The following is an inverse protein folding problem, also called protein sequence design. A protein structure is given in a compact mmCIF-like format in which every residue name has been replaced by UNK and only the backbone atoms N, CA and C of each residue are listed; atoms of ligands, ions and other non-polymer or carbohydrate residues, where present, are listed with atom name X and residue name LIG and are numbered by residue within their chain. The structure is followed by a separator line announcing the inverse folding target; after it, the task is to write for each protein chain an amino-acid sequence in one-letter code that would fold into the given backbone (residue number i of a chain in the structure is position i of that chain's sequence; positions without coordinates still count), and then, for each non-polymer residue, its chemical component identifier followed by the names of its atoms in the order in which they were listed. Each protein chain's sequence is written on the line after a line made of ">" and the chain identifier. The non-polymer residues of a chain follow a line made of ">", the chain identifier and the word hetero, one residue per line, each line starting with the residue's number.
data_IF_994397164370
#
_entry.id   IF_994397164370
#
_cell.length_a   1.000
_cell.length_b   1.000
_cell.length_c   1.000
_cell.angle_alpha   90.00
_cell.angle_beta   90.00
_cell.angle_gamma   90.00
#
_symmetry.space_group_name_H-M   'P 1'
#
loop_
_entity.id
_entity.type
_entity.pdbx_description
1 polymer ?
#
# COMPACT_ATOMS: atom_id res chain seq x y z
N UNK A 1 -13.18 -26.97 1.82
CA UNK A 1 -12.27 -25.38 2.55
C UNK A 1 -11.58 -24.55 1.30
N UNK A 2 -11.49 -23.60 0.87
CA UNK A 2 -11.26 -23.03 0.01
C UNK A 2 -9.62 -22.76 0.24
N UNK A 3 -9.04 -23.44 -0.22
CA UNK A 3 -7.42 -23.43 0.24
C UNK A 3 -7.38 -22.00 -0.04
N UNK A 4 -6.58 -20.69 0.27
CA UNK A 4 -5.99 -19.87 0.20
C UNK A 4 -4.32 -19.59 0.48
N UNK A 5 -4.38 -18.91 -1.02
CA UNK A 5 -2.14 -18.48 -1.12
C UNK A 5 -2.60 -16.96 -1.19
N UNK A 6 -2.06 -16.34 0.33
CA UNK A 6 -2.31 -15.14 -0.35
C UNK A 6 -0.27 -14.48 0.19
N UNK A 7 -0.17 -13.11 -0.74
CA UNK A 7 1.29 -12.32 -0.84
C UNK A 7 0.92 -11.45 0.11
N UNK A 8 1.92 -10.64 1.34
CA UNK A 8 1.48 -9.89 2.22
C UNK A 8 3.00 -9.10 1.64
N UNK A 9 2.74 -7.40 1.48
CA UNK A 9 4.06 -6.58 0.65
C UNK A 9 3.73 -5.59 2.10
N UNK A 10 4.38 -5.76 2.54
CA UNK A 10 5.47 -4.34 3.25
C UNK A 10 5.84 -2.96 3.11
N UNK A 11 5.19 -2.34 2.06
CA UNK A 11 5.52 -1.81 1.05
C UNK A 11 6.54 -0.52 1.76
N UNK A 12 7.83 -0.24 1.29
CA UNK A 12 8.71 0.99 1.39
C UNK A 12 7.95 2.44 0.28
N UNK A 13 8.59 3.21 0.91
CA UNK A 13 7.79 4.13 -0.61
C UNK A 13 8.63 5.07 -1.20
N UNK A 14 9.96 4.08 -1.25
CA UNK A 14 10.47 4.26 -2.75
C UNK A 14 11.28 3.15 -3.03
N UNK A 15 11.73 2.56 -4.52
CA UNK A 15 12.37 1.40 -4.79
C UNK A 15 13.77 1.56 -4.07
N UNK A 16 14.53 2.59 -3.51
CA UNK A 16 16.07 2.43 -2.94
C UNK A 16 15.18 2.06 -1.47
N UNK A 17 14.40 1.25 -0.92
CA UNK A 17 14.26 1.09 -0.04
C UNK A 17 13.85 -0.44 0.02
N UNK A 18 14.24 -1.05 1.23
CA UNK A 18 13.50 -2.16 1.36
C UNK A 18 11.82 -2.30 1.40
N UNK A 19 11.80 -3.50 1.04
CA UNK A 19 10.20 -3.86 0.85
C UNK A 19 10.11 -5.49 0.90
N UNK A 20 9.53 -5.13 2.61
CA UNK A 20 8.91 -6.74 2.91
C UNK A 20 7.99 -7.54 1.54
N UNK A 21 8.36 -8.59 1.32
CA UNK A 21 7.26 -9.75 0.50
C UNK A 21 7.10 -11.11 1.69
N UNK A 22 5.83 -11.59 1.52
CA UNK A 22 5.40 -12.85 2.08
C UNK A 22 4.74 -13.75 1.54
N UNK A 23 4.88 -14.49 1.06
CA UNK A 23 4.33 -16.05 0.15
C UNK A 23 4.14 -16.82 1.40
N UNK A 24 2.52 -16.76 1.94
CA UNK A 24 1.57 -17.55 2.85
C UNK A 24 1.18 -18.43 2.13
N UNK A 25 1.28 -20.12 2.34
CA UNK A 25 1.09 -20.94 1.80
C UNK A 25 -0.41 -21.58 2.58
N UNK A 26 -1.16 -22.70 1.93
CA UNK A 26 -2.88 -22.62 2.80
C UNK A 26 -2.15 -23.20 3.83
N UNK A 27 -1.06 -24.08 4.16
CA UNK A 27 -0.95 -24.98 5.41
C UNK A 27 0.18 -23.94 6.33
N UNK A 28 -0.10 -22.83 6.05
CA UNK A 28 0.75 -21.69 7.34
C UNK A 28 1.85 -21.32 7.18
N UNK A 29 2.51 -22.03 5.98
CA UNK A 29 4.19 -22.19 5.70
C UNK A 29 4.21 -20.55 5.25
N UNK A 30 5.02 -19.80 5.65
CA UNK A 30 5.63 -18.20 5.24
C UNK A 30 6.90 -18.05 4.88
N UNK A 31 6.92 -17.76 3.25
CA UNK A 31 8.37 -17.50 2.67
C UNK A 31 8.73 -16.24 2.55
N UNK A 32 9.53 -15.60 3.29
CA UNK A 32 9.94 -13.98 2.93
C UNK A 32 11.31 -13.56 2.23
N UNK A 33 10.70 -12.84 1.98
CA UNK A 33 11.77 -11.93 0.50
C UNK A 33 12.10 -10.80 0.89
N UNK A 34 12.89 -10.00 0.97
CA UNK A 34 13.13 -8.12 0.59
C UNK A 34 13.31 -8.07 -0.53
N UNK A 35 12.29 -7.10 -1.63
CA UNK A 35 12.29 -6.76 -2.95
C UNK A 35 12.37 -5.13 -2.78
N UNK A 36 13.10 -4.68 -3.84
CA UNK A 36 12.76 -3.06 -4.17
C UNK A 36 12.52 -2.75 -4.95
N UNK A 37 12.31 -2.94 -6.17
CA UNK A 37 11.69 -1.98 -7.48
C UNK A 37 10.26 -2.80 -7.40
N UNK A 38 9.38 -1.79 -8.35
CA UNK A 38 7.85 -2.43 -8.44
C UNK A 38 7.97 -3.32 -9.16
N UNK A 39 8.89 -3.55 -10.35
CA UNK A 39 8.56 -4.61 -10.88
C UNK A 39 9.15 -6.17 -10.55
N UNK A 40 10.09 -5.37 -9.69
CA UNK A 40 10.41 -7.06 -9.00
C UNK A 40 9.31 -7.87 -7.85
N UNK A 41 8.25 -6.71 -7.88
CA UNK A 41 7.39 -7.08 -6.85
C UNK A 41 6.31 -7.68 -7.49
N UNK A 42 5.87 -7.30 -8.93
CA UNK A 42 5.02 -8.03 -9.62
C UNK A 42 5.53 -9.03 -10.30
N UNK A 43 7.22 -9.44 -10.54
CA UNK A 43 7.28 -10.39 -11.21
C UNK A 43 6.92 -11.38 -10.15
N UNK A 44 7.30 -11.31 -8.57
CA UNK A 44 7.19 -12.19 -7.79
C UNK A 44 5.86 -12.90 -7.53
N UNK A 45 5.02 -11.74 -7.52
CA UNK A 45 3.87 -12.12 -7.26
C UNK A 45 2.92 -12.69 -8.55
N UNK A 46 3.50 -12.73 -9.49
CA UNK A 46 3.16 -13.19 -11.15
C UNK A 46 3.28 -14.63 -10.81
N UNK A 47 4.71 -14.45 -10.38
CA UNK A 47 5.42 -15.79 -10.34
C UNK A 47 4.73 -16.58 -9.14
N UNK A 48 4.69 -16.52 -8.35
CA UNK A 48 4.47 -17.12 -6.96
C UNK A 48 2.10 -17.37 -7.55
N UNK A 49 1.39 -16.69 -7.96
CA UNK A 49 0.20 -16.52 -8.43
C UNK A 49 -0.60 -16.92 -7.21
N UNK A 50 -0.90 -15.93 -6.56
CA UNK A 50 -1.62 -16.21 -4.82
C UNK A 50 -3.02 -15.71 -5.45
N UNK A 51 -3.81 -16.37 -4.01
CA UNK A 51 -5.39 -15.77 -4.60
C UNK A 51 -5.44 -14.65 -4.35
N UNK A 52 -4.90 -13.79 -3.53
CA UNK A 52 -4.71 -12.39 -2.67
C UNK A 52 -3.68 -11.47 -2.83
N UNK A 53 -3.31 -10.05 -2.86
CA UNK A 53 -2.32 -9.80 -2.52
C UNK A 53 -2.41 -8.86 -1.48
N UNK A 54 -2.25 -8.82 0.05
CA UNK A 54 -2.20 -7.73 0.97
C UNK A 54 -1.21 -6.50 0.76
N UNK A 55 -1.33 -5.46 0.33
CA UNK A 55 -0.38 -4.26 0.31
C UNK A 55 -0.09 -3.31 1.87
N UNK A 56 0.39 -3.34 2.26
CA UNK A 56 0.69 -2.43 3.73
C UNK A 56 0.96 -1.10 3.45
N UNK A 57 -0.34 -0.74 2.50
CA UNK A 57 -0.14 0.91 2.16
C UNK A 57 -1.42 1.31 1.80
N UNK A 58 -1.59 3.26 1.82
CA UNK A 58 -2.40 3.93 1.87
C UNK A 58 -2.64 3.21 -0.07
N UNK A 59 -3.82 2.56 -0.60
CA UNK A 59 -4.31 2.40 -2.10
C UNK A 59 -5.29 3.41 -2.46
N UNK A 60 -5.41 4.16 -2.02
CA UNK A 60 -6.69 5.26 -2.51
C UNK A 60 -6.04 6.97 -2.30
N UNK A 61 -6.50 8.14 -2.92
CA UNK A 61 -6.64 9.26 -2.54
C UNK A 61 -7.51 9.60 -1.66
N UNK A 62 -7.60 10.87 -0.87
CA UNK A 62 -8.67 10.97 -0.42
C UNK A 62 -9.78 12.19 -1.85
N UNK A 63 -10.93 11.59 -1.49
CA UNK A 63 -12.30 11.72 -2.47
C UNK A 63 -11.57 13.09 -3.72
N UNK A 64 -11.86 12.98 -4.53
CA UNK A 64 -11.98 14.99 -5.22
C UNK A 64 -10.68 15.22 -5.77
N UNK A 65 -9.42 14.00 -4.94
CA UNK A 65 -8.24 14.31 -5.25
C UNK A 65 -7.35 13.33 -6.43
N UNK A 66 -6.15 13.90 -7.35
CA UNK A 66 -5.81 13.49 -8.38
C UNK A 66 -4.57 13.35 -7.76
N UNK A 67 -3.84 14.12 -6.71
CA UNK A 67 -2.13 13.57 -6.18
C UNK A 67 -2.63 14.32 -5.30
N UNK A 68 -1.54 14.20 -4.07
CA UNK A 68 -1.28 15.24 -2.72
C UNK A 68 -0.11 16.13 -2.48
N UNK A 69 -0.28 16.41 -4.16
CA UNK A 69 1.06 17.88 -4.28
C UNK A 69 -0.44 19.29 -3.63
N UNK A 70 0.63 20.18 -3.35
CA UNK A 70 0.58 21.66 -2.52
C UNK A 70 -0.07 22.91 -3.28
N UNK A 71 0.62 22.80 -4.72
CA UNK A 71 0.95 23.39 -5.75
C UNK A 71 -0.61 23.18 -6.80
N UNK A 72 -1.15 22.20 -6.61
CA UNK A 72 -2.44 21.11 -6.98
C UNK A 72 -3.66 21.73 -7.07
N UNK A 73 -4.91 22.45 -8.29
CA UNK A 73 -6.19 23.06 -8.20
C UNK A 73 -6.88 21.79 -7.27
N UNK A 74 -5.99 20.24 -6.55
CA UNK A 74 -7.20 19.60 -6.64
C UNK A 74 -6.84 19.88 -4.67
N UNK A 75 -5.75 20.46 -4.24
CA UNK A 75 -5.40 20.65 -2.92
C UNK A 75 -6.86 20.72 -1.74
N UNK A 76 -8.01 21.65 -2.44
CA UNK A 76 -9.04 21.65 -1.83
C UNK A 76 -10.15 21.21 -1.66
N UNK A 77 -9.37 19.90 -2.06
CA UNK A 77 -10.58 18.78 -1.97
C UNK A 77 -10.63 18.10 -0.69
N UNK A 78 -9.75 18.47 0.51
CA UNK A 78 -9.38 17.41 1.22
C UNK A 78 -8.21 16.91 1.75
N UNK A 79 -8.22 16.42 2.85
CA UNK A 79 -6.93 15.63 3.23
C UNK A 79 -6.64 14.26 3.52
N UNK A 80 -8.16 14.12 4.48
CA UNK A 80 -8.80 12.70 4.65
C UNK A 80 -9.30 11.82 3.48
N UNK A 81 -9.08 10.45 4.17
CA UNK A 81 -9.95 9.46 3.37
C UNK A 81 -11.30 8.88 3.94
N UNK A 82 -12.41 8.33 3.94
CA UNK A 82 -13.33 8.15 4.75
C UNK A 82 -12.49 7.36 5.94
N UNK A 83 -11.66 5.70 5.62
CA UNK A 83 -11.37 5.41 6.69
C UNK A 83 -10.29 6.29 8.00
N UNK A 84 -9.89 7.33 7.25
CA UNK A 84 -8.85 8.52 8.48
C UNK A 84 -10.04 9.25 9.14
N UNK A 85 -10.75 9.43 8.48
CA UNK A 85 -11.97 10.44 9.46
C UNK A 85 -12.97 8.95 10.35
N UNK A 86 -12.68 7.51 9.94
CA UNK A 86 -13.17 6.57 11.27
C UNK A 86 -12.28 6.44 12.28
N UNK A 87 -10.69 6.55 11.71
CA UNK A 87 -9.76 6.69 13.12
C UNK A 87 -9.75 7.72 13.85
N UNK A 88 -9.81 8.60 13.59
CA UNK A 88 -10.02 10.09 14.39
C UNK A 88 -11.24 9.75 14.89
N UNK A 89 -12.67 9.56 14.57
CA UNK A 89 -13.67 9.48 15.35
C UNK A 89 -13.44 8.17 16.74
N UNK A 90 -12.57 7.26 16.32
CA UNK A 90 -12.04 6.76 17.96
C UNK A 90 -10.95 7.30 18.44
N UNK A 91 -10.64 8.30 18.26
CA UNK A 91 -9.54 8.83 18.71
C UNK A 91 -7.72 8.14 18.31
N UNK A 92 -7.42 7.42 17.48
CA UNK A 92 -6.95 6.71 16.75
C UNK A 92 -5.94 7.79 15.97
N UNK A 93 -4.24 8.07 16.33
CA UNK A 93 -3.60 8.77 15.82
C UNK A 93 -2.82 7.99 14.52
N UNK A 94 -2.61 8.64 13.42
CA UNK A 94 -2.03 8.57 12.14
C UNK A 94 -1.28 9.19 11.81
N UNK A 95 -0.15 8.86 10.68
CA UNK A 95 0.58 9.78 9.94
C UNK A 95 -0.43 10.15 8.70
N UNK A 96 -0.65 11.66 8.62
CA UNK A 96 -0.75 12.53 7.95
C UNK A 96 -1.06 11.89 6.47
N UNK A 97 -1.57 11.41 5.44
CA UNK A 97 -1.29 11.24 3.97
C UNK A 97 -0.43 12.32 3.10
N UNK A 98 -0.12 13.49 3.37
CA UNK A 98 0.41 14.66 3.16
C UNK A 98 1.75 14.73 3.77
N UNK A 99 2.09 13.75 4.61
CA UNK A 99 3.45 14.16 5.08
C UNK A 99 4.04 13.24 3.61
N UNK A 100 5.46 13.95 3.67
CA UNK A 100 6.24 14.16 2.66
C UNK A 100 6.41 12.28 2.51
N UNK A 101 7.12 11.59 3.04
CA UNK A 101 7.37 9.78 3.33
C UNK A 101 6.04 9.40 2.85
N UNK A 102 4.62 9.61 3.34
CA UNK A 102 3.41 8.87 3.54
C UNK A 102 2.95 9.42 1.98
N UNK A 103 3.16 9.91 1.58
CA UNK A 103 2.60 10.78 0.55
C UNK A 103 3.25 10.09 -0.63
N UNK A 104 4.84 9.57 -0.60
CA UNK A 104 5.26 8.74 -1.84
C UNK A 104 5.03 7.27 -1.35
N UNK A 105 4.61 6.48 -0.46
CA UNK A 105 4.37 5.47 0.15
C UNK A 105 2.66 5.41 -0.86
N UNK A 106 2.08 6.28 -0.59
CA UNK A 106 0.54 6.04 -0.86
C UNK A 106 0.46 6.27 -2.82
N UNK A 107 1.26 7.31 -3.53
CA UNK A 107 1.71 7.23 -4.89
C UNK A 107 2.09 6.03 -4.87
N UNK A 108 2.45 5.33 -4.88
CA UNK A 108 3.38 4.09 -5.23
C UNK A 108 2.19 2.93 -4.78
N UNK A 109 1.52 2.80 -3.56
CA UNK A 109 0.36 1.80 -3.15
C UNK A 109 -0.34 1.61 -4.51
N UNK A 110 -0.78 3.00 -4.87
CA UNK A 110 -1.95 3.28 -5.90
C UNK A 110 -1.37 2.97 -7.26
N UNK A 111 0.12 3.22 -7.49
CA UNK A 111 0.69 2.96 -8.93
C UNK A 111 0.50 1.00 -8.83
N UNK A 112 0.68 0.16 -7.80
CA UNK A 112 0.71 -1.14 -7.88
C UNK A 112 -0.70 -2.09 -8.00
N UNK A 113 -1.60 -1.23 -6.69
CA UNK A 113 -3.15 -1.51 -7.09
C UNK A 113 -3.73 -2.37 -8.71
N UNK A 114 -2.99 -1.51 -9.33
CA UNK A 114 -3.39 -1.77 -10.84
C UNK A 114 -3.60 -3.11 -11.63
#
# INVERSE_FOLDING_TARGET
>A
MNSLRAVGVDLAGSESRATGYCLLEVDMRAETQILFKDSEIIQHVQRDLPDIVCVDAPLALPKGRCCLRDDCSCRGRGHLREGDKTLLQMVIKFFPLTLGPMSKLTMRGIRLKK
#
